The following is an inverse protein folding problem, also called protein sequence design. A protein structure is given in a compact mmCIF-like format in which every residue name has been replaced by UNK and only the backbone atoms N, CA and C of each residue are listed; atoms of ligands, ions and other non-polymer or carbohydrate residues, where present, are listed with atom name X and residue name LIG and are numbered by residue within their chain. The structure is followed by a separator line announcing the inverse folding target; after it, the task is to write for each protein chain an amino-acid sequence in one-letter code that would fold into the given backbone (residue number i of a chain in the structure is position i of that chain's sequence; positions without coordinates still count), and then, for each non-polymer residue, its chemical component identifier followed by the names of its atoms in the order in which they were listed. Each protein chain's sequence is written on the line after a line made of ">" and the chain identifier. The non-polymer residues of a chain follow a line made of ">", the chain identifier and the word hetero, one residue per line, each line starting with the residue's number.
data_IF_291246223570
#
_entry.id   IF_291246223570
#
_cell.length_a   1.000
_cell.length_b   1.000
_cell.length_c   1.000
_cell.angle_alpha   90.00
_cell.angle_beta   90.00
_cell.angle_gamma   90.00
#
_symmetry.space_group_name_H-M   'P 1'
#
loop_
_entity.id
_entity.type
_entity.pdbx_description
1 polymer ?
#
# COMPACT_ATOMS: atom_id res chain seq x y z
N UNK A 1 -1.89 -14.20 3.70
CA UNK A 1 -3.01 -14.32 2.90
C UNK A 1 -2.84 -13.77 1.38
N UNK A 2 -3.90 -13.77 0.65
CA UNK A 2 -3.86 -13.74 -1.08
C UNK A 2 -5.28 -12.88 -1.27
N UNK A 3 -4.98 -11.46 -1.43
CA UNK A 3 -5.61 -10.89 -1.85
C UNK A 3 -6.14 -11.42 -3.67
N UNK A 4 -7.42 -11.45 -4.01
CA UNK A 4 -7.94 -12.12 -5.07
C UNK A 4 -7.71 -10.87 -6.16
N UNK A 5 -8.30 -9.71 -5.94
CA UNK A 5 -7.75 -8.13 -6.75
C UNK A 5 -7.63 -7.06 -6.08
N UNK A 6 -5.96 -7.31 -6.40
CA UNK A 6 -5.60 -6.36 -5.34
C UNK A 6 -5.57 -4.77 -5.84
N UNK A 7 -6.22 -4.60 -7.50
CA UNK A 7 -6.34 -3.28 -7.89
C UNK A 7 -7.99 -2.72 -7.18
N UNK A 8 -9.13 -3.68 -7.31
CA UNK A 8 -9.68 -3.86 -6.25
C UNK A 8 -9.85 -3.25 -4.98
N UNK A 9 -9.00 -3.79 -4.26
CA UNK A 9 -9.11 -3.64 -3.20
C UNK A 9 -8.36 -2.28 -2.68
N UNK A 10 -7.50 -2.03 -3.48
CA UNK A 10 -6.52 -0.43 -3.48
C UNK A 10 -7.22 0.76 -4.19
N UNK A 11 -8.22 0.29 -5.06
CA UNK A 11 -9.08 1.51 -5.34
C UNK A 11 -10.12 1.43 -3.95
N UNK A 12 -10.65 0.67 -3.22
CA UNK A 12 -11.59 0.63 -2.12
C UNK A 12 -11.44 1.39 -1.01
N UNK A 13 -9.91 1.36 -1.03
CA UNK A 13 -8.86 1.80 -0.41
C UNK A 13 -8.63 3.10 -0.21
N UNK A 14 -8.94 3.73 -1.19
CA UNK A 14 -8.28 5.09 -1.73
C UNK A 14 -8.63 6.15 -0.86
N UNK A 15 -9.79 6.40 -0.34
CA UNK A 15 -10.14 7.26 0.67
C UNK A 15 -9.38 7.29 1.97
N UNK A 16 -9.38 5.86 2.65
CA UNK A 16 -8.14 5.82 3.81
C UNK A 16 -6.36 6.15 3.20
N UNK A 17 -6.29 5.91 2.25
CA UNK A 17 -4.94 6.47 1.70
C UNK A 17 -4.30 7.78 1.08
N UNK A 18 -5.64 8.30 1.08
CA UNK A 18 -5.55 9.41 0.90
C UNK A 18 -5.67 10.57 2.16
N UNK A 19 -6.10 9.94 3.29
CA UNK A 19 -6.09 10.41 4.64
C UNK A 19 -5.40 10.42 4.78
N UNK A 20 -4.33 9.08 4.96
CA UNK A 20 -3.35 8.94 5.66
C UNK A 20 -2.14 9.85 4.95
N UNK A 21 -1.97 9.83 3.89
CA UNK A 21 -0.98 10.82 3.02
C UNK A 21 -1.61 12.42 3.67
N UNK A 22 -2.08 12.69 3.61
CA UNK A 22 -2.90 13.94 4.01
C UNK A 22 -2.86 14.19 5.35
N UNK A 23 -2.57 13.19 6.43
CA UNK A 23 -2.17 13.62 8.08
C UNK A 23 -0.75 13.67 7.76
N UNK A 24 -0.18 12.73 6.72
CA UNK A 24 1.82 12.68 7.28
C UNK A 24 2.21 14.90 6.29
N UNK A 25 0.87 15.33 5.79
CA UNK A 25 1.46 16.35 5.88
C UNK A 25 2.42 16.62 3.78
N UNK A 26 2.07 15.46 3.74
CA UNK A 26 2.82 15.14 2.22
C UNK A 26 2.46 15.90 1.21
N UNK A 27 2.61 16.90 0.37
CA UNK A 27 2.33 17.63 -0.60
C UNK A 27 3.72 17.43 -1.85
N UNK A 28 2.55 15.95 -2.73
CA UNK A 28 3.16 15.46 -3.85
C UNK A 28 2.07 15.68 -4.54
N UNK A 29 1.58 16.31 -4.86
CA UNK A 29 0.32 16.83 -5.75
C UNK A 29 1.41 16.90 -7.47
N UNK A 30 0.85 15.64 -8.64
CA UNK A 30 1.74 15.92 -9.80
C UNK A 30 2.16 14.47 -9.86
N UNK A 31 2.54 13.60 -8.84
CA UNK A 31 3.57 12.80 -8.69
C UNK A 31 2.21 11.37 -8.69
N UNK A 32 3.26 10.06 -8.83
CA UNK A 32 2.24 8.88 -8.67
C UNK A 32 2.71 8.11 -7.44
N UNK A 33 1.68 7.09 -6.61
CA UNK A 33 1.79 6.26 -5.74
C UNK A 33 1.92 5.04 -6.88
N UNK A 34 2.78 4.28 -6.43
CA UNK A 34 3.10 2.94 -7.51
C UNK A 34 3.04 2.04 -6.20
N UNK A 35 2.90 0.85 -6.57
CA UNK A 35 2.51 -0.15 -5.53
C UNK A 35 2.51 -0.94 -6.42
N UNK A 36 3.65 -2.60 -6.41
CA UNK A 36 4.23 -3.07 -7.37
C UNK A 36 4.24 -4.94 -6.96
N UNK A 37 3.54 -5.56 -7.24
CA UNK A 37 3.24 -6.98 -7.00
C UNK A 37 3.84 -8.03 -7.50
N UNK A 38 4.77 -7.54 -7.98
CA UNK A 38 5.64 -8.58 -9.10
C UNK A 38 5.30 -9.29 -10.34
N UNK A 39 4.11 -9.06 -10.06
CA UNK A 39 3.06 -9.78 -11.21
C UNK A 39 1.99 -8.85 -11.92
N UNK A 40 2.07 -7.57 -11.02
CA UNK A 40 0.93 -6.36 -11.55
C UNK A 40 1.84 -5.23 -10.57
N UNK A 41 1.84 -4.17 -11.31
CA UNK A 41 1.92 -2.75 -10.58
C UNK A 41 0.41 -1.47 -10.70
N UNK A 42 0.30 -0.97 -9.34
CA UNK A 42 -1.02 -0.42 -9.17
C UNK A 42 -0.22 1.18 -9.32
N UNK A 43 -1.18 1.96 -10.00
CA UNK A 43 -0.43 3.13 -10.12
C UNK A 43 -1.73 4.16 -9.34
N UNK A 44 -1.47 5.29 -8.62
CA UNK A 44 -2.48 6.24 -8.00
C UNK A 44 -2.06 7.48 -8.51
N UNK A 45 -2.14 8.66 -9.24
CA UNK A 45 -1.70 9.68 -9.52
C UNK A 45 -2.43 10.68 -8.05
N UNK A 46 -1.60 11.07 -7.81
CA UNK A 46 -1.72 12.27 -6.74
C UNK A 46 -2.06 13.84 -7.31
N UNK A 47 -3.65 13.82 -6.64
CA UNK A 47 -4.06 14.99 -7.11
C UNK A 47 -4.48 15.96 -5.81
N UNK A 48 -5.01 17.09 -6.54
CA UNK A 48 -5.29 18.52 -5.29
C UNK A 48 -6.52 17.57 -4.50
N UNK A 49 -6.77 17.22 -5.46
CA UNK A 49 -8.71 16.88 -4.73
C UNK A 49 -8.13 15.30 -4.39
N UNK A 50 -6.99 14.18 -4.01
CA UNK A 50 -6.50 13.17 -3.74
C UNK A 50 -5.81 12.35 -4.29
N UNK A 51 -6.26 11.25 -3.78
CA UNK A 51 -5.71 10.08 -4.75
C UNK A 51 -6.70 9.87 -5.98
N UNK A 52 -6.03 9.79 -7.12
CA UNK A 52 -6.68 9.22 -8.00
C UNK A 52 -7.44 7.98 -8.45
N UNK A 53 -8.00 7.06 -9.40
CA UNK A 53 -8.51 5.79 -9.00
C UNK A 53 -7.09 5.16 -9.65
N UNK A 54 -7.06 3.92 -9.33
CA UNK A 54 -6.52 2.85 -9.39
C UNK A 54 -6.07 2.42 -10.68
N UNK A 55 -5.15 2.77 -11.30
CA UNK A 55 -4.65 1.56 -12.57
C UNK A 55 -3.48 0.77 -12.34
N UNK A 56 -4.14 -0.54 -13.16
CA UNK A 56 -3.49 -1.72 -13.05
C UNK A 56 -2.67 -1.78 -14.39
N UNK A 57 -0.95 -2.16 -14.03
CA UNK A 57 -0.28 -2.37 -15.01
C UNK A 57 -0.39 -3.85 -15.03
N UNK A 58 0.78 -4.47 -15.72
CA UNK A 58 1.39 -5.58 -15.92
C UNK A 58 2.69 -5.68 -15.08
N UNK A 59 3.51 -6.70 -15.21
CA UNK A 59 4.89 -7.25 -14.43
C UNK A 59 6.31 -6.00 -14.41
N UNK A 60 6.24 -5.21 -13.42
CA UNK A 60 7.49 -4.07 -13.38
C UNK A 60 8.95 -4.58 -13.32
N UNK A 61 9.59 -4.21 -14.09
CA UNK A 61 11.33 -4.48 -13.49
C UNK A 61 11.94 -3.85 -12.75
N UNK A 62 12.52 -3.99 -11.59
CA UNK A 62 13.31 -3.21 -10.48
C UNK A 62 12.37 -1.90 -9.90
N UNK A 63 11.18 -2.76 -9.29
CA UNK A 63 10.47 -2.08 -8.81
C UNK A 63 10.79 -0.89 -7.96
N UNK A 64 11.68 -1.04 -7.07
CA UNK A 64 11.81 0.44 -6.55
C UNK A 64 12.54 1.22 -7.03
N UNK A 65 13.60 1.19 -8.14
CA UNK A 65 14.09 1.81 -8.27
C UNK A 65 13.25 2.87 -9.66
N UNK A 66 12.20 2.11 -9.64
CA UNK A 66 11.16 2.48 -10.59
C UNK A 66 10.38 3.63 -9.79
N UNK A 67 10.65 3.81 -8.54
CA UNK A 67 9.96 4.59 -7.40
C UNK A 67 9.05 3.65 -6.78
N UNK A 68 8.63 2.65 -6.58
CA UNK A 68 7.61 1.77 -6.67
C UNK A 68 7.77 1.08 -5.32
N UNK A 69 6.81 0.99 -3.97
CA UNK A 69 7.01 -0.11 -3.21
C UNK A 69 6.62 -1.44 -3.66
N UNK A 70 7.64 -1.76 -3.48
CA UNK A 70 7.49 -3.61 -4.12
C UNK A 70 6.80 -4.67 -2.76
N UNK A 71 5.70 -4.87 -2.67
CA UNK A 71 5.21 -5.72 -1.74
C UNK A 71 4.46 -6.87 -2.33
N UNK A 72 5.19 -8.26 -1.99
CA UNK A 72 4.51 -9.70 -2.73
C UNK A 72 2.77 -9.82 -2.03
N UNK A 73 1.91 -10.16 -2.86
CA UNK A 73 0.96 -10.27 -3.34
C UNK A 73 0.40 -11.19 -2.06
N UNK A 74 1.01 -12.31 -1.26
CA UNK A 74 0.76 -12.97 -0.09
C UNK A 74 1.41 -11.85 1.18
N UNK A 75 2.02 -10.65 1.36
CA UNK A 75 2.33 -9.36 2.43
C UNK A 75 1.25 -8.27 2.19
N UNK A 76 0.65 -8.49 1.18
CA UNK A 76 0.43 -6.92 0.65
C UNK A 76 -0.70 -6.10 1.90
N UNK A 77 -1.89 -8.17 2.56
CA UNK A 77 -3.00 -8.10 3.23
C UNK A 77 -2.34 -7.32 4.69
N UNK A 78 -0.83 -7.76 4.63
CA UNK A 78 -0.27 -7.93 6.08
C UNK A 78 -0.03 -5.59 6.15
N UNK A 79 0.99 -5.70 5.21
CA UNK A 79 1.06 -4.82 4.77
C UNK A 79 0.05 -3.41 5.45
N UNK A 80 -1.27 -3.25 4.38
CA UNK A 80 -2.39 -2.60 4.35
C UNK A 80 -2.90 -2.77 5.60
N UNK A 81 -3.40 -3.83 6.62
CA UNK A 81 -4.09 -4.22 7.72
C UNK A 81 -3.24 -4.55 8.95
N UNK A 82 -1.98 -4.81 8.60
CA UNK A 82 -1.32 -5.09 9.94
C UNK A 82 -0.71 -4.56 10.72
N UNK A 83 -0.22 -5.34 11.76
CA UNK A 83 0.44 -4.13 13.21
C UNK A 83 1.97 -4.18 13.04
N UNK A 84 2.39 -4.63 11.90
CA UNK A 84 4.07 -4.54 11.45
C UNK A 84 3.78 -3.36 10.05
N UNK A 85 4.58 -2.37 10.30
CA UNK A 85 4.87 -1.00 9.22
C UNK A 85 5.61 -1.56 7.92
N UNK A 86 5.56 -1.38 6.79
CA UNK A 86 6.43 -2.01 5.57
C UNK A 86 7.32 -2.33 5.93
N UNK A 87 8.21 -0.77 6.77
CA UNK A 87 9.61 -1.42 7.04
C UNK A 87 9.76 -2.36 7.90
N UNK A 88 8.76 -2.54 8.86
CA UNK A 88 9.17 -4.13 9.76
C UNK A 88 9.22 -4.99 9.22
N UNK A 89 8.34 -5.03 7.92
CA UNK A 89 7.97 -6.53 6.75
C UNK A 89 9.16 -6.52 6.13
N UNK A 90 9.67 -5.22 5.60
CA UNK A 90 10.97 -5.71 4.54
C UNK A 90 12.21 -6.33 5.98
N UNK A 91 12.33 -6.16 6.72
CA UNK A 91 13.23 -6.93 7.76
C UNK A 91 13.25 -8.29 7.76
N UNK A 92 12.13 -8.76 8.14
CA UNK A 92 11.54 -10.60 7.96
C UNK A 92 11.57 -10.84 6.99
N UNK A 93 10.79 -10.20 5.28
CA UNK A 93 10.34 -10.62 4.36
C UNK A 93 11.06 -10.21 3.25
N UNK A 94 11.75 -10.61 2.26
CA UNK A 94 12.91 -10.83 1.10
C UNK A 94 12.07 -9.84 -0.03
N UNK A 95 10.71 -10.75 -0.29
CA UNK A 95 10.18 -9.97 -1.02
C UNK A 95 9.01 -8.63 -0.71
N UNK A 96 9.66 -7.36 0.64
CA UNK A 96 9.15 -6.46 0.61
C UNK A 96 9.82 -5.91 0.90
N UNK A 97 9.99 -4.38 -0.47
CA UNK A 97 10.94 -3.82 0.05
C UNK A 97 10.12 -2.23 -0.62
N UNK A 98 10.30 -1.03 1.10
CA UNK A 98 10.29 -0.29 0.23
C UNK A 98 10.92 0.90 -0.85
N UNK A 99 9.86 1.80 -1.56
CA UNK A 99 10.52 2.09 -2.61
C UNK A 99 11.46 3.56 -1.99
N UNK A 100 11.77 4.22 -3.21
CA UNK A 100 12.33 5.23 -2.70
C UNK A 100 12.00 6.89 -2.11
N UNK A 101 10.79 6.88 -1.49
CA UNK A 101 9.80 7.41 -0.76
C UNK A 101 9.74 6.91 0.24
N UNK A 102 10.48 6.92 1.08
CA UNK A 102 10.08 6.80 2.85
C UNK A 102 8.90 6.92 3.57
N UNK A 103 8.61 8.37 3.42
CA UNK A 103 7.52 9.29 3.77
C UNK A 103 6.41 8.86 3.40
N UNK A 104 6.37 8.42 2.30
CA UNK A 104 5.14 7.75 1.66
C UNK A 104 5.23 6.43 2.03
N UNK A 105 5.61 5.57 2.13
CA UNK A 105 5.81 4.34 2.58
C UNK A 105 5.47 4.19 3.93
N UNK A 106 5.59 4.87 5.00
CA UNK A 106 4.98 5.27 6.11
C UNK A 106 4.24 5.89 6.27
N UNK A 107 3.29 6.77 5.79
CA UNK A 107 1.84 7.01 5.29
C UNK A 107 1.46 5.91 4.80
N UNK A 108 1.49 5.51 3.95
CA UNK A 108 0.29 4.26 3.41
C UNK A 108 0.42 2.99 3.82
N UNK A 109 1.56 2.74 4.87
CA UNK A 109 2.04 1.32 5.05
C UNK A 109 2.17 1.47 6.96
N UNK A 110 1.51 2.49 7.75
CA UNK A 110 1.59 2.43 8.89
C UNK A 110 1.43 1.01 10.10
N UNK A 111 1.65 0.93 10.90
CA UNK A 111 1.29 -0.06 11.94
C UNK A 111 -0.15 0.08 12.56
N UNK A 112 -0.90 -0.93 11.98
CA UNK A 112 -2.58 -0.60 12.83
C UNK A 112 -2.36 -1.99 13.55
N UNK A 113 -2.60 -0.62 14.76
CA UNK A 113 -3.38 -1.72 16.12
C UNK A 113 -4.75 -1.82 15.91
N UNK A 114 -5.54 -2.58 15.62
CA UNK A 114 -6.78 -3.36 15.30
C UNK A 114 -7.06 -4.03 16.90
N UNK A 115 -7.88 -3.58 17.60
CA UNK A 115 -8.81 -4.52 18.62
C UNK A 115 -9.74 -5.29 17.91
N UNK A 116 -9.30 -6.47 17.13
CA UNK A 116 -10.48 -7.03 16.51
C UNK A 116 -11.38 -7.79 17.60
N UNK A 117 -12.04 -7.09 18.18
CA UNK A 117 -13.45 -7.79 18.73
C UNK A 117 -13.64 -8.75 18.02
N UNK A 118 -13.29 -10.03 18.21
CA UNK A 118 -14.33 -10.93 17.83
C UNK A 118 -15.23 -11.31 18.68
N UNK A 119 -16.62 -11.15 18.08
CA UNK A 119 -17.55 -11.35 18.56
C UNK A 119 -18.18 -11.79 18.18
N UNK A 120 -17.75 -13.65 19.15
CA UNK A 120 -18.51 -15.09 18.54
C UNK A 120 -19.84 -14.76 18.63
N UNK A 121 -20.76 -14.93 17.81
CA UNK A 121 -22.43 -14.67 17.96
C UNK A 121 -22.63 -16.11 17.83
N UNK A 122 -22.71 -16.46 19.25
CA UNK A 122 -23.27 -17.94 19.42
C UNK A 122 -24.66 -17.83 18.55
N UNK A 123 -24.34 -19.49 17.71
CA UNK A 123 -25.36 -19.95 16.58
C UNK A 123 -26.75 -20.25 17.18
#
# INVERSE_FOLDING_TARGET
>A
MRIPDEGALLDALRPELDRRLASAGLDRTGDEVVICTYARHHRMAVTPEGLGPVRTGGTMQDPTDAGATAVAPDALATALLGSSSLHDLSATRPDVAPGPGEDVDRALFPRLTADVLTYYLPW
#
